data_IF_475647896418
#
_entry.id   IF_475647896418
#
_cell.length_a   1.000
_cell.length_b   1.000
_cell.length_c   1.000
_cell.angle_alpha   90.00
_cell.angle_beta   90.00
_cell.angle_gamma   90.00
#
_symmetry.space_group_name_H-M   'P 1'
#
loop_
_entity.id
_entity.type
_entity.pdbx_description
1 polymer ?
#
# COMPACT_ATOMS: atom_id res chain seq x y z
N UNK A 1 -1.84 3.36 -2.01
CA UNK A 1 -1.53 4.44 -1.55
C UNK A 1 0.05 5.16 -1.72
N UNK A 2 0.14 6.46 -1.80
CA UNK A 2 1.61 7.20 -1.53
C UNK A 2 1.62 8.22 -0.51
N UNK A 3 2.94 8.22 -0.22
CA UNK A 3 3.63 9.21 0.48
C UNK A 3 4.38 9.58 -0.54
N UNK A 4 4.51 11.14 -0.69
CA UNK A 4 5.37 12.32 -1.58
C UNK A 4 5.99 11.11 -2.85
N UNK A 5 4.81 10.67 -3.83
CA UNK A 5 5.71 9.61 -5.04
C UNK A 5 6.04 7.95 -4.60
N UNK A 6 6.51 7.60 -3.44
CA UNK A 6 6.46 6.52 -3.12
C UNK A 6 5.15 5.71 -2.52
N UNK A 7 4.81 5.03 -3.17
CA UNK A 7 3.75 3.92 -3.08
C UNK A 7 3.75 2.80 -1.97
N UNK A 8 3.09 2.50 -1.73
CA UNK A 8 2.73 0.97 -1.16
C UNK A 8 1.53 0.57 -1.61
N UNK A 9 1.66 -0.70 -2.60
CA UNK A 9 0.64 -1.81 -2.68
C UNK A 9 0.09 -2.32 -2.00
N UNK A 10 -0.84 -2.72 -1.28
CA UNK A 10 -2.01 -3.23 -0.10
C UNK A 10 -2.52 -4.26 -1.13
N UNK A 11 -2.59 -5.77 -0.66
CA UNK A 11 -2.96 -6.97 -1.06
C UNK A 11 -3.41 -7.72 -0.15
N UNK A 12 -4.43 -8.64 -0.24
CA UNK A 12 -4.65 -9.59 0.62
C UNK A 12 -6.47 -9.64 0.12
N UNK A 13 -6.97 -10.37 0.78
CA UNK A 13 -8.39 -11.64 0.62
C UNK A 13 -9.52 -10.28 0.91
N UNK A 14 -10.74 -10.58 0.00
CA UNK A 14 -11.73 -9.63 0.52
C UNK A 14 -12.06 -9.88 1.84
N UNK A 15 -12.58 -8.35 2.83
CA UNK A 15 -12.65 -8.25 4.10
C UNK A 15 -11.43 -7.89 5.11
N UNK A 16 -10.38 -8.56 4.42
CA UNK A 16 -9.25 -8.52 5.35
C UNK A 16 -8.88 -6.90 5.58
N UNK A 17 -9.28 -5.99 5.63
CA UNK A 17 -9.32 -4.25 6.13
C UNK A 17 -8.51 -3.70 5.25
N UNK A 18 -8.40 -4.05 3.76
CA UNK A 18 -7.70 -3.20 2.98
C UNK A 18 -7.66 -1.65 2.58
N UNK A 19 -9.15 -1.48 2.61
CA UNK A 19 -9.47 -0.06 2.29
C UNK A 19 -9.42 0.68 3.47
N UNK A 20 -9.91 0.13 4.71
CA UNK A 20 -9.97 0.35 6.38
C UNK A 20 -7.98 0.93 6.43
N UNK A 21 -7.16 0.14 6.34
CA UNK A 21 -6.06 0.43 5.86
C UNK A 21 -5.67 1.78 5.55
N UNK A 22 -6.19 1.78 3.99
CA UNK A 22 -6.14 3.49 3.06
C UNK A 22 -6.38 3.82 3.83
N UNK A 23 -7.52 4.35 3.87
CA UNK A 23 -8.04 5.38 5.16
C UNK A 23 -7.28 5.83 5.70
N UNK A 24 -6.83 5.02 6.42
CA UNK A 24 -5.77 5.24 8.08
C UNK A 24 -4.62 5.72 7.18
N UNK A 25 -3.90 5.53 6.68
CA UNK A 25 -3.01 5.98 6.00
C UNK A 25 -2.86 7.50 5.04
N UNK A 26 -4.79 7.73 4.55
CA UNK A 26 -5.04 8.91 4.09
C UNK A 26 -4.92 10.39 5.32
N UNK A 27 -5.41 9.43 6.14
CA UNK A 27 -5.71 10.50 7.73
C UNK A 27 -4.17 10.62 8.40
N UNK A 28 -3.09 9.69 8.09
CA UNK A 28 -1.94 10.11 8.13
C UNK A 28 -1.23 10.87 7.48
N UNK A 29 -1.51 11.84 6.58
CA UNK A 29 -1.37 12.17 5.26
C UNK A 29 -0.45 11.68 3.66
N UNK A 30 -0.71 10.23 4.06
CA UNK A 30 -0.86 9.39 2.58
C UNK A 30 -1.77 9.90 1.48
N UNK A 31 -1.73 9.92 0.04
CA UNK A 31 -2.73 10.21 -0.60
C UNK A 31 -2.62 8.94 -1.64
N UNK A 32 -3.64 9.03 -2.33
CA UNK A 32 -5.22 7.55 -2.62
C UNK A 32 -4.30 7.35 -4.39
N UNK A 33 -3.28 6.49 -4.24
CA UNK A 33 -3.18 6.45 -5.55
C UNK A 33 -4.60 5.57 -6.32
N UNK A 34 -4.99 4.15 -5.67
CA UNK A 34 -6.19 3.57 -6.19
C UNK A 34 -6.65 3.16 -4.89
N UNK A 35 -8.29 2.16 -5.37
CA UNK A 35 -8.39 1.43 -4.80
C UNK A 35 -9.70 0.24 -5.30
N UNK A 36 -9.73 -0.92 -5.15
CA UNK A 36 -10.42 -1.75 -5.41
C UNK A 36 -9.34 -2.32 -6.73
N UNK A 37 -8.94 -1.48 -7.88
CA UNK A 37 -8.81 -1.69 -8.87
C UNK A 37 -7.20 -0.95 -9.76
N UNK A 38 -6.21 -1.43 -9.85
CA UNK A 38 -4.61 -0.80 -9.76
C UNK A 38 -4.47 -1.33 -10.73
N UNK A 39 -3.76 -0.19 -11.93
CA UNK A 39 -2.83 -0.76 -12.94
C UNK A 39 -1.09 -0.63 -12.51
N UNK A 40 -0.39 -1.65 -12.39
CA UNK A 40 0.76 -1.98 -12.72
C UNK A 40 1.41 -2.20 -13.61
N UNK A 41 2.56 -1.24 -13.65
CA UNK A 41 3.50 -1.73 -15.00
C UNK A 41 4.74 -1.27 -14.56
N UNK A 42 5.18 -2.12 -15.37
CA UNK A 42 6.84 -2.28 -14.90
C UNK A 42 7.72 -1.35 -15.54
N UNK A 43 8.88 -0.51 -15.35
CA UNK A 43 9.72 0.55 -15.16
C UNK A 43 11.13 0.02 -15.72
N UNK A 44 11.76 0.73 -16.75
CA UNK A 44 13.12 0.45 -17.39
C UNK A 44 14.10 0.12 -16.24
N UNK A 45 13.75 1.20 -14.94
CA UNK A 45 14.95 0.24 -13.97
C UNK A 45 14.30 -1.15 -13.29
N UNK A 46 13.74 -1.54 -13.28
CA UNK A 46 13.39 -2.40 -12.46
C UNK A 46 12.41 -2.44 -11.59
N UNK A 47 11.87 -1.10 -11.38
CA UNK A 47 10.96 -1.12 -10.56
C UNK A 47 9.13 -0.72 -11.27
N UNK A 48 8.75 -0.67 -10.42
CA UNK A 48 7.21 -0.72 -10.59
C UNK A 48 6.11 0.76 -10.36
N UNK A 49 5.09 0.60 -11.30
CA UNK A 49 4.76 1.91 -10.74
C UNK A 49 3.06 1.55 -10.92
N UNK A 50 2.25 2.39 -10.00
CA UNK A 50 0.92 2.26 -9.72
C UNK A 50 0.13 3.13 -10.28
N UNK A 51 -0.74 3.08 -10.97
CA UNK A 51 -2.01 3.64 -11.18
C UNK A 51 -3.06 3.73 -11.19
N UNK A 52 -4.24 4.39 -11.48
CA UNK A 52 -5.79 4.24 -11.04
C UNK A 52 -6.40 3.81 -12.44
N UNK A 53 -6.95 2.94 -12.85
CA UNK A 53 -8.50 2.96 -14.24
C UNK A 53 -8.77 4.36 -14.28
N UNK A 54 -9.05 5.38 -15.28
CA UNK A 54 -9.39 6.19 -14.74
C UNK A 54 -11.28 6.49 -14.29
N UNK A 55 -11.84 5.05 -14.98
CA UNK A 55 -13.47 5.36 -14.27
C UNK A 55 -13.18 5.44 -12.84
N UNK A 56 -12.36 4.67 -11.81
CA UNK A 56 -12.53 4.47 -10.55
C UNK A 56 -11.55 5.82 -9.42
N UNK A 57 -10.73 6.67 -10.16
CA UNK A 57 -9.65 7.44 -9.76
C UNK A 57 -10.77 8.54 -9.18
N UNK A 58 -10.20 8.63 -7.87
CA UNK A 58 -10.57 9.48 -7.05
C UNK A 58 -11.50 9.28 -6.36
N UNK A 59 -11.85 7.72 -6.08
CA UNK A 59 -13.07 6.93 -5.51
C UNK A 59 -12.28 5.90 -4.32
N UNK A 60 -12.80 6.01 -3.37
CA UNK A 60 -12.55 4.92 -2.46
C UNK A 60 -13.47 4.31 -1.52
N UNK A 61 -13.39 3.28 -1.02
CA UNK A 61 -15.12 2.59 -0.92
C UNK A 61 -14.62 2.67 1.03
N UNK A 62 -15.12 3.58 1.66
CA UNK A 62 -15.08 2.85 3.30
C UNK A 62 -16.65 2.39 3.57
N UNK A 63 -15.82 1.06 3.96
CA UNK A 63 -17.00 -0.32 4.71
C UNK A 63 -18.14 0.91 5.76
N UNK A 64 -19.42 0.23 5.26
CA UNK A 64 -20.22 1.04 6.54
C UNK A 64 -21.01 2.13 6.40
N UNK A 65 -19.83 3.32 5.50
CA UNK A 65 -20.26 4.68 5.19
C UNK A 65 -20.69 4.69 3.42
N UNK A 66 -19.85 4.40 2.61
CA UNK A 66 -20.13 4.08 1.23
C UNK A 66 -18.87 4.51 0.70
N UNK A 67 -19.05 4.84 -0.82
CA UNK A 67 -17.89 5.19 -1.89
C UNK A 67 -17.90 6.63 -1.45
N UNK A 68 -17.16 6.76 -1.41
CA UNK A 68 -16.17 8.88 -1.19
C UNK A 68 -14.96 8.80 -1.93
N UNK A 69 -15.58 10.39 -1.91
CA UNK A 69 -14.49 11.25 -3.43
C UNK A 69 -12.85 11.55 -1.88
N UNK A 70 -11.96 11.41 -3.17
CA UNK A 70 -10.78 11.70 -2.71
C UNK A 70 -9.84 12.55 -3.83
N UNK A 71 -8.57 13.07 -3.42
CA UNK A 71 -8.01 13.69 -4.35
C UNK A 71 -7.38 12.86 -5.01
N UNK A 72 -7.39 12.13 -6.10
CA UNK A 72 -6.41 11.58 -6.70
C UNK A 72 -5.16 11.85 -6.89
N UNK A 73 -3.79 10.90 -6.42
CA UNK A 73 -2.55 10.85 -7.10
C UNK A 73 -2.01 10.61 -8.33
N UNK A 74 -1.41 11.03 -9.25
CA UNK A 74 -0.81 10.49 -9.85
C UNK A 74 -0.18 8.62 -10.11
N UNK A 75 0.36 8.45 -11.39
CA UNK A 75 1.12 7.29 -11.18
C UNK A 75 2.19 7.38 -10.02
N UNK A 76 2.76 6.44 -8.80
CA UNK A 76 3.22 6.28 -7.90
C UNK A 76 4.51 5.03 -7.94
N UNK A 77 5.98 5.07 -7.98
CA UNK A 77 6.62 4.50 -7.60
C UNK A 77 6.13 3.66 -6.36
N UNK A 78 6.18 2.03 -6.69
CA UNK A 78 5.86 0.92 -5.63
C UNK A 78 7.43 1.13 -4.63
N UNK A 79 7.16 0.94 -3.59
CA UNK A 79 8.39 0.70 -3.02
C UNK A 79 8.32 -0.21 -1.74
N UNK A 80 7.17 -0.70 -1.44
CA UNK A 80 6.54 -1.53 -0.02
C UNK A 80 5.38 -2.54 -0.91
N UNK A 81 5.11 -3.94 -0.58
CA UNK A 81 4.21 -4.17 -0.67
C UNK A 81 3.90 -4.64 1.12
N UNK A 82 2.64 -4.71 1.37
CA UNK A 82 1.28 -4.96 2.27
C UNK A 82 0.46 -6.49 1.80
N UNK A 83 0.80 -7.22 2.30
CA UNK A 83 -0.07 -8.55 2.16
C UNK A 83 -1.03 -8.54 3.39
N UNK A 84 -2.12 -8.47 3.39
CA UNK A 84 -3.41 -8.48 4.31
C UNK A 84 -3.89 -9.79 4.60
N UNK A 85 -4.26 -10.50 5.65
CA UNK A 85 -4.68 -11.78 5.93
C UNK A 85 -3.55 -13.13 6.43
N UNK A 86 -1.96 -12.14 6.14
CA UNK A 86 -0.92 -13.37 7.13
C UNK A 86 -0.69 -12.91 8.12
N UNK A 87 -0.97 -13.20 9.63
CA UNK A 87 -0.45 -12.40 10.83
C UNK A 87 0.98 -12.29 10.73
N UNK A 88 1.94 -11.27 11.45
CA UNK A 88 3.09 -11.19 11.94
C UNK A 88 3.07 -11.16 13.18
N UNK A 89 3.49 -12.24 13.87
CA UNK A 89 3.93 -12.69 14.93
C UNK A 89 5.28 -12.13 15.80
N UNK A 90 6.30 -12.42 14.91
CA UNK A 90 7.53 -11.88 15.33
C UNK A 90 7.88 -10.54 15.83
N UNK A 91 8.15 -10.61 16.94
CA UNK A 91 8.98 -8.67 16.82
C UNK A 91 9.69 -8.40 16.48
N UNK A 92 10.53 -8.78 15.43
CA UNK A 92 11.33 -8.46 14.44
C UNK A 92 11.61 -9.13 13.38
N UNK A 93 10.10 -9.07 12.51
CA UNK A 93 10.15 -9.98 11.40
C UNK A 93 11.47 -10.13 10.87
N UNK A 94 12.08 -11.17 9.94
CA UNK A 94 12.87 -11.59 9.18
C UNK A 94 12.66 -10.51 7.56
N UNK A 95 13.47 -9.96 6.40
CA UNK A 95 13.43 -9.54 5.61
C UNK A 95 12.33 -10.69 4.58
N UNK A 96 11.63 -9.70 3.99
CA UNK A 96 10.71 -10.41 2.71
C UNK A 96 10.25 -9.61 1.93
N UNK A 97 10.20 -10.21 0.53
CA UNK A 97 10.43 -10.24 -0.67
C UNK A 97 8.85 -10.85 -1.28
N UNK A 98 8.23 -10.02 -2.41
CA UNK A 98 7.29 -10.14 -3.53
C UNK A 98 7.59 -10.58 -4.41
N UNK A 99 6.95 -11.10 -5.23
CA UNK A 99 7.67 -10.76 -7.02
C UNK A 99 6.03 -10.15 -7.73
N UNK A 100 6.48 -8.98 -8.08
CA UNK A 100 5.23 -8.70 -9.05
C UNK A 100 6.10 -8.37 -10.21
N UNK A 101 5.39 -9.09 -11.49
CA UNK A 101 5.66 -8.37 -12.71
C UNK A 101 7.66 -8.50 -13.05
N UNK A 102 7.87 -9.42 -12.78
CA UNK A 102 9.14 -9.82 -12.54
C UNK A 102 9.85 -8.70 -11.65
N UNK A 103 9.74 -8.04 -11.49
CA UNK A 103 10.27 -6.52 -10.00
C UNK A 103 10.17 -7.43 -8.29
N UNK A 104 11.37 -7.31 -7.89
CA UNK A 104 11.41 -7.67 -6.25
C UNK A 104 10.59 -6.33 -5.45
N UNK A 105 9.93 -6.61 -4.39
CA UNK A 105 9.28 -5.72 -3.55
C UNK A 105 9.27 -5.99 -2.37
N UNK A 106 9.85 -5.62 -1.04
CA UNK A 106 9.67 -5.29 0.48
C UNK A 106 8.52 -5.95 0.80
N UNK A 107 8.34 -6.42 1.79
CA UNK A 107 7.13 -7.74 1.96
C UNK A 107 6.78 -7.33 3.45
N UNK A 108 5.55 -6.72 4.13
CA UNK A 108 5.01 -6.70 5.62
C UNK A 108 4.00 -7.53 4.96
N UNK A 109 3.89 -8.39 6.70
CA UNK A 109 2.05 -8.72 7.31
C UNK A 109 1.96 -8.31 7.98
N UNK A 110 0.48 -8.40 8.16
CA UNK A 110 -0.16 -7.81 9.26
C UNK A 110 0.26 -7.74 10.56
N UNK A 111 0.25 -6.94 11.22
CA UNK A 111 0.53 -6.46 12.58
C UNK A 111 -1.04 -6.56 13.08
N UNK A 112 -0.88 -7.09 14.54
CA UNK A 112 -2.15 -7.26 14.84
C UNK A 112 -2.51 -5.84 16.45
N UNK A 113 -2.14 -5.01 15.29
CA UNK A 113 -1.63 -3.39 16.46
C UNK A 113 -2.31 -2.34 15.73
N UNK A 114 -2.82 -1.59 16.34
CA UNK A 114 -3.28 -0.17 16.05
C UNK A 114 -1.82 0.60 15.13
N UNK A 115 -0.87 0.37 15.40
CA UNK A 115 0.39 1.30 14.28
C UNK A 115 1.02 0.79 13.53
N UNK A 116 0.42 -0.40 12.90
CA UNK A 116 0.28 -0.95 11.37
C UNK A 116 0.61 0.32 10.32
N UNK A 117 -0.32 1.24 10.42
CA UNK A 117 -0.71 2.63 9.25
C UNK A 117 1.16 3.30 9.40
N UNK A 118 0.93 3.40 10.90
CA UNK A 118 2.26 4.61 11.17
C UNK A 118 3.28 4.30 10.93
N UNK A 119 3.27 2.57 11.04
CA UNK A 119 5.02 1.99 10.48
C UNK A 119 5.15 2.06 9.15
N UNK A 120 4.02 1.87 8.29
CA UNK A 120 3.93 1.51 6.76
C UNK A 120 4.36 3.15 6.38
N UNK A 121 3.59 3.98 7.03
CA UNK A 121 3.97 5.30 6.49
C UNK A 121 5.62 5.67 6.73
N UNK A 122 6.23 5.44 7.99
CA UNK A 122 7.82 5.35 8.44
C UNK A 122 8.56 4.67 7.47
N UNK A 123 7.64 3.84 7.25
CA UNK A 123 9.12 2.79 6.04
C UNK A 123 9.03 3.45 4.99
N UNK A 124 8.06 4.09 3.98
CA UNK A 124 8.37 5.28 3.28
C UNK A 124 8.79 6.24 3.72
N UNK A 125 9.05 6.91 4.47
CA UNK A 125 9.73 7.96 5.07
C UNK A 125 11.41 7.46 4.87
N UNK A 126 11.06 6.44 5.47
CA UNK A 126 13.36 6.66 5.86
C UNK A 126 13.37 5.12 4.99
N UNK A 127 12.95 4.11 4.73
CA UNK A 127 13.20 2.32 4.83
C UNK A 127 12.74 1.90 5.93
N UNK A 128 13.56 0.96 5.95
CA UNK A 128 13.91 0.06 7.06
C UNK A 128 15.32 -0.62 7.05
N UNK A 129 15.88 -0.45 8.64
CA UNK A 129 17.04 -0.75 8.77
C UNK A 129 17.68 -1.82 8.21
N UNK A 130 18.73 -2.02 7.14
CA UNK A 130 18.95 -3.46 6.97
C UNK A 130 20.07 -3.55 8.10
N UNK A 131 20.20 -4.97 8.91
CA UNK A 131 21.00 -5.26 9.69
C UNK A 131 22.50 -5.07 9.75
#
# INVERSE_FOLDING_TARGET
MAWRGRGVLITGPSGSGKSTLALALMALGCELVADDRTHITPAPDGGLWASCPATIAGLVEARGVGLLHAVPHGPARLYLAVERGTPETLRLPPERRVMHLGSSLPLLHDIDTGHFAPAILQYLKAGRREP
#
